data_IF_521336808013
#
_entry.id   IF_521336808013
#
_cell.length_a   1.000
_cell.length_b   1.000
_cell.length_c   1.000
_cell.angle_alpha   90.00
_cell.angle_beta   90.00
_cell.angle_gamma   90.00
#
_symmetry.space_group_name_H-M   'P 1'
#
loop_
_entity.id
_entity.type
_entity.pdbx_description
1 polymer ?
#
# COMPACT_ATOMS: atom_id res chain seq x y z
N UNK A 1 -15.29 -10.62 18.57
CA UNK A 1 -14.94 -9.58 17.89
C UNK A 1 -15.13 -9.66 15.95
N UNK A 2 -15.53 -8.51 15.64
CA UNK A 2 -15.01 -7.94 14.47
C UNK A 2 -13.70 -7.70 14.14
N UNK A 3 -13.65 -8.53 12.57
CA UNK A 3 -13.01 -7.89 12.04
C UNK A 3 -12.80 -6.95 11.08
N UNK A 4 -10.89 -6.40 10.80
CA UNK A 4 -11.22 -5.39 10.73
C UNK A 4 -11.22 -5.24 8.80
N UNK A 5 -12.29 -4.75 8.26
CA UNK A 5 -12.20 -5.10 6.84
C UNK A 5 -11.30 -3.65 6.25
N UNK A 6 -10.81 -4.12 5.08
CA UNK A 6 -9.92 -3.17 3.95
C UNK A 6 -10.42 -2.95 2.96
N UNK A 7 -10.27 -1.99 1.79
CA UNK A 7 -10.58 -1.91 0.19
C UNK A 7 -8.93 -2.23 -0.14
N UNK A 8 -9.09 -2.83 -1.34
CA UNK A 8 -8.17 -2.19 -2.39
C UNK A 8 -8.29 -1.12 -2.64
N UNK A 9 -7.06 -0.74 -3.06
CA UNK A 9 -6.79 0.28 -3.37
C UNK A 9 -6.73 0.12 -5.07
N UNK A 10 -6.72 -0.94 -5.54
CA UNK A 10 -6.87 -1.03 -6.95
C UNK A 10 -7.83 -1.37 -7.85
N UNK A 11 -8.59 -2.87 -7.09
CA UNK A 11 -9.52 -2.90 -7.56
C UNK A 11 -10.76 -3.34 -6.85
N UNK A 12 -10.76 -2.05 -5.27
CA UNK A 12 -12.29 -2.25 -4.92
C UNK A 12 -12.67 -2.97 -3.58
N UNK A 13 -12.01 -4.25 -3.84
CA UNK A 13 -12.54 -5.33 -3.28
C UNK A 13 -12.20 -4.97 -2.06
N UNK A 14 -13.38 -5.40 -1.00
CA UNK A 14 -13.38 -5.75 0.89
C UNK A 14 -12.89 -6.77 1.07
N UNK A 15 -11.83 -6.94 2.26
CA UNK A 15 -11.72 -8.03 2.93
C UNK A 15 -11.11 -8.01 3.90
N UNK A 16 -10.23 -8.81 4.77
CA UNK A 16 -9.85 -9.27 6.06
C UNK A 16 -8.31 -7.89 5.49
N UNK A 17 -8.13 -7.14 6.33
CA UNK A 17 -6.40 -6.27 6.27
C UNK A 17 -5.44 -7.72 6.01
N UNK A 18 -5.71 -8.57 6.36
CA UNK A 18 -4.35 -9.67 6.30
C UNK A 18 -4.02 -10.55 4.97
N UNK A 19 -5.47 -10.34 4.11
CA UNK A 19 -5.75 -10.75 2.46
C UNK A 19 -4.74 -9.62 1.44
N UNK A 20 -4.10 -8.49 2.55
CA UNK A 20 -3.40 -7.23 1.51
C UNK A 20 -2.16 -7.44 1.96
N UNK A 21 -1.68 -6.43 1.19
CA UNK A 21 -0.10 -5.57 1.31
C UNK A 21 -0.55 -4.30 2.03
N UNK A 22 -0.26 -4.13 3.10
CA UNK A 22 -0.25 -2.76 3.60
C UNK A 22 0.69 -1.88 3.51
N UNK A 23 0.71 -0.92 2.98
CA UNK A 23 1.77 0.44 2.48
C UNK A 23 1.37 1.28 3.41
N UNK A 24 2.90 1.50 4.17
CA UNK A 24 2.53 3.36 5.39
C UNK A 24 3.79 3.92 4.70
N UNK A 25 3.13 5.15 5.07
CA UNK A 25 4.05 6.41 4.52
C UNK A 25 3.93 6.89 5.93
N UNK A 26 5.55 6.97 7.05
CA UNK A 26 5.48 6.95 8.43
C UNK A 26 5.44 8.25 8.34
N UNK A 27 4.50 8.80 9.52
CA UNK A 27 3.99 10.10 9.62
C UNK A 27 5.46 11.24 9.73
N UNK A 28 6.33 10.41 11.15
CA UNK A 28 7.75 11.24 11.17
C UNK A 28 8.85 11.55 10.84
N UNK A 29 8.91 9.93 9.72
CA UNK A 29 10.13 10.16 9.20
C UNK A 29 9.94 10.73 7.53
N UNK A 30 8.50 10.00 7.11
CA UNK A 30 8.16 10.31 5.70
C UNK A 30 8.58 8.87 4.83
N UNK A 31 9.05 8.08 5.74
CA UNK A 31 9.53 6.74 4.92
C UNK A 31 8.15 5.82 4.56
N UNK A 32 8.33 5.09 3.09
CA UNK A 32 7.54 4.22 2.90
C UNK A 32 7.71 3.07 3.77
N UNK A 33 6.90 2.10 4.39
CA UNK A 33 7.57 1.10 4.44
C UNK A 33 6.29 0.17 3.91
N UNK A 34 6.54 -1.30 3.67
CA UNK A 34 5.83 -2.09 2.87
C UNK A 34 5.87 -3.24 4.08
N UNK A 35 4.40 -3.08 4.60
CA UNK A 35 4.06 -4.76 5.40
C UNK A 35 4.22 -4.08 6.79
N UNK A 36 4.70 -3.13 7.56
CA UNK A 36 5.10 -2.23 8.66
C UNK A 36 4.52 -2.73 9.34
N UNK A 37 4.83 -3.21 10.84
CA UNK A 37 4.13 -3.96 12.34
C UNK A 37 2.87 -2.98 12.53
N UNK A 38 2.19 -3.08 13.74
CA UNK A 38 1.89 -2.24 14.20
C UNK A 38 1.99 -1.14 15.00
N UNK A 39 3.02 -0.60 15.49
CA UNK A 39 3.78 -0.09 15.74
C UNK A 39 4.04 1.66 14.86
N UNK A 40 3.93 1.06 13.44
CA UNK A 40 3.99 2.35 12.80
C UNK A 40 3.21 3.44 12.57
N UNK A 41 3.07 4.66 12.98
CA UNK A 41 2.09 5.36 12.91
C UNK A 41 2.21 6.30 11.13
N UNK A 42 1.19 6.03 11.38
CA UNK A 42 1.30 7.20 9.29
C UNK A 42 0.03 7.12 8.83
N UNK A 43 0.16 7.13 7.34
CA UNK A 43 -1.28 6.72 6.30
C UNK A 43 -1.20 5.22 5.61
N UNK A 44 -2.04 4.58 5.81
CA UNK A 44 -1.82 3.45 5.06
C UNK A 44 -2.96 3.15 4.00
N UNK A 45 -2.12 1.98 2.85
CA UNK A 45 -3.30 1.90 1.84
C UNK A 45 -2.85 0.35 1.82
N UNK A 46 -3.75 -0.18 0.87
CA UNK A 46 -3.84 -1.68 1.01
C UNK A 46 -4.14 -2.32 -0.22
N UNK A 47 -3.73 -3.22 -0.87
CA UNK A 47 -3.86 -3.31 -2.10
C UNK A 47 -3.45 -5.07 -2.21
N UNK A 48 -4.21 -5.80 -2.49
CA UNK A 48 -4.43 -7.33 -3.25
C UNK A 48 -3.23 -7.50 -3.27
N UNK A 49 -2.68 -8.83 -2.86
CA UNK A 49 -1.31 -9.52 -3.11
C UNK A 49 -1.28 -10.17 -4.74
N UNK A 50 -1.21 -9.12 -5.91
CA UNK A 50 -1.49 -9.48 -7.11
C UNK A 50 -0.78 -8.34 -8.05
N UNK A 51 -0.42 -8.79 -8.99
CA UNK A 51 0.32 -7.71 -9.87
C UNK A 51 -0.80 -6.88 -10.67
N UNK A 52 -1.95 -7.27 -11.12
CA UNK A 52 -2.78 -6.76 -11.52
C UNK A 52 -3.11 -5.65 -10.48
N UNK A 53 -3.89 -5.64 -9.68
CA UNK A 53 -3.63 -4.82 -8.40
C UNK A 53 -3.17 -3.86 -7.60
N UNK A 54 -1.82 -4.42 -8.10
CA UNK A 54 -0.45 -3.28 -8.44
C UNK A 54 -0.56 -2.55 -9.14
N UNK A 55 -0.44 -3.37 -10.20
CA UNK A 55 -0.18 -2.17 -11.57
C UNK A 55 -1.30 -0.90 -11.30
N UNK A 56 -2.81 -1.65 -11.24
CA UNK A 56 -3.79 -0.53 -11.32
C UNK A 56 -3.42 0.60 -10.14
N UNK A 57 -3.10 -0.01 -9.08
CA UNK A 57 -2.69 1.10 -7.80
C UNK A 57 -2.15 2.07 -8.43
N UNK A 58 -0.38 2.03 -8.92
CA UNK A 58 0.67 2.68 -10.08
C UNK A 58 0.11 3.40 -10.74
N UNK A 59 -1.03 2.75 -11.57
CA UNK A 59 -1.43 3.87 -12.94
C UNK A 59 -2.54 4.93 -12.43
N UNK A 60 -2.82 4.39 -11.71
CA UNK A 60 -4.12 5.06 -11.07
C UNK A 60 -3.19 6.25 -10.25
N UNK A 61 -2.00 6.54 -9.92
CA UNK A 61 -1.47 7.56 -9.49
C UNK A 61 -1.59 7.84 -7.83
N UNK A 62 -2.24 6.26 -7.23
CA UNK A 62 -2.68 6.77 -5.77
C UNK A 62 -1.69 7.00 -4.83
N UNK A 63 -0.45 6.67 -5.18
CA UNK A 63 0.46 6.49 -4.06
C UNK A 63 0.99 8.08 -3.73
N UNK A 64 1.33 8.41 -5.35
CA UNK A 64 1.82 9.73 -5.42
C UNK A 64 0.69 11.09 -5.15
N UNK A 65 -0.50 10.99 -5.19
CA UNK A 65 -1.76 11.36 -4.71
C UNK A 65 -1.79 11.19 -3.06
N UNK A 66 -2.08 10.16 -2.60
CA UNK A 66 -1.91 9.96 -0.96
C UNK A 66 -0.60 10.12 0.03
N UNK A 67 0.64 9.68 -0.82
CA UNK A 67 1.69 9.84 -0.15
C UNK A 67 2.48 11.31 -0.40
N UNK A 68 2.20 11.71 -1.49
CA UNK A 68 2.79 12.64 -1.90
C UNK A 68 4.16 12.72 -2.33
N UNK A 69 4.45 11.46 -3.17
CA UNK A 69 5.77 10.74 -3.51
C UNK A 69 5.99 11.13 -4.81
N UNK A 70 7.41 10.93 -5.60
CA UNK A 70 7.26 11.20 -7.06
C UNK A 70 8.56 10.36 -6.92
N UNK A 71 8.82 10.16 -8.60
CA UNK A 71 10.12 10.06 -9.31
C UNK A 71 10.54 8.29 -8.19
N UNK A 72 12.30 8.49 -7.81
CA UNK A 72 12.18 7.74 -7.10
C UNK A 72 11.78 6.95 -6.38
N UNK A 73 10.91 7.53 -5.61
CA UNK A 73 10.43 6.62 -4.54
C UNK A 73 9.07 5.84 -5.12
N UNK A 74 8.42 6.30 -6.06
CA UNK A 74 7.48 5.45 -6.57
C UNK A 74 8.11 3.89 -6.84
N UNK A 75 9.36 4.11 -8.18
CA UNK A 75 9.93 3.29 -8.78
C UNK A 75 10.08 1.95 -7.52
N UNK A 76 11.22 2.38 -6.34
CA UNK A 76 11.79 1.86 -5.45
C UNK A 76 10.26 0.95 -4.75
N UNK A 77 9.13 1.91 -4.46
CA UNK A 77 7.82 0.95 -3.94
C UNK A 77 7.26 -0.15 -4.60
N UNK A 78 7.16 0.23 -6.00
CA UNK A 78 7.04 -0.70 -6.92
C UNK A 78 7.61 -2.12 -7.09
N UNK A 79 9.36 -1.63 -6.87
CA UNK A 79 9.87 -3.04 -6.66
C UNK A 79 9.50 -3.71 -5.75
N UNK A 80 9.60 -3.23 -4.34
CA UNK A 80 9.74 -3.89 -3.25
C UNK A 80 8.11 -4.26 -3.47
N UNK A 81 6.86 -3.73 -3.82
CA UNK A 81 5.45 -4.72 -3.60
C UNK A 81 5.94 -6.11 -4.81
N UNK A 82 6.10 -6.05 -5.92
CA UNK A 82 6.69 -6.93 -6.57
C UNK A 82 7.06 -8.27 -6.09
N UNK A 83 8.11 -8.32 -4.90
CA UNK A 83 8.64 -8.70 -3.79
C UNK A 83 7.78 -9.66 -3.34
N UNK A 84 6.34 -9.14 -3.10
CA UNK A 84 5.57 -9.99 -2.57
C UNK A 84 4.66 -10.38 -3.14
N UNK A 85 4.96 -10.91 -4.65
CA UNK A 85 3.96 -12.16 -5.64
C UNK A 85 4.84 -12.96 -5.90
#
# INVERSE_FOLDING_TARGET
MSEVLRKCQGCGKIASREEFIKITKCHKSGEIIINPNNKTIGRSLYVCKNKTCIDTIFKKKKFEREFKISGDKIILLKEGLYGFI
#
